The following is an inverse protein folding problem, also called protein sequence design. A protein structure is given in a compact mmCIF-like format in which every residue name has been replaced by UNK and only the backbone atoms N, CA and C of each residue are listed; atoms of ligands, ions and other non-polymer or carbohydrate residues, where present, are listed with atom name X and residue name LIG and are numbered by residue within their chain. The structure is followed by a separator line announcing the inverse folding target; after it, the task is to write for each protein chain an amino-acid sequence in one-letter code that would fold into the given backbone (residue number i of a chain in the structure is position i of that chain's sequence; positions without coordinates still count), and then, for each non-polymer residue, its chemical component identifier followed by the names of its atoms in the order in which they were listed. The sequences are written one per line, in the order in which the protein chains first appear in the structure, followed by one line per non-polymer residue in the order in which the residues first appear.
data_IF_704035292737
#
_entry.id   IF_704035292737
#
_cell.length_a   1.000
_cell.length_b   1.000
_cell.length_c   1.000
_cell.angle_alpha   90.00
_cell.angle_beta   90.00
_cell.angle_gamma   90.00
#
_symmetry.space_group_name_H-M   'P 1'
#
loop_
_entity.id
_entity.type
_entity.pdbx_description
1 polymer ?
#
# COMPACT_ATOMS: atom_id res chain seq x y z
N UNK A 1 14.62 -19.47 -31.38
CA UNK A 1 15.13 -19.84 -29.94
C UNK A 1 14.90 -18.99 -29.40
N UNK A 2 14.41 -18.67 -28.26
CA UNK A 2 14.01 -18.12 -27.14
C UNK A 2 15.59 -17.83 -26.34
N UNK A 3 15.87 -16.58 -25.93
CA UNK A 3 17.13 -16.59 -24.44
C UNK A 3 16.16 -15.61 -23.54
N UNK A 4 16.69 -16.08 -22.50
CA UNK A 4 15.91 -16.02 -21.21
C UNK A 4 17.11 -14.96 -20.80
N UNK A 5 16.77 -13.49 -20.46
CA UNK A 5 17.51 -12.73 -20.04
C UNK A 5 17.31 -13.13 -18.47
N UNK A 6 18.42 -13.63 -17.72
CA UNK A 6 18.52 -13.46 -16.13
C UNK A 6 18.80 -12.96 -15.58
N UNK A 7 18.38 -11.93 -14.48
CA UNK A 7 18.49 -10.79 -13.81
C UNK A 7 19.21 -11.30 -12.67
N UNK A 8 20.76 -10.46 -12.38
CA UNK A 8 21.06 -11.10 -11.27
C UNK A 8 21.22 -9.44 -10.36
N UNK A 9 21.80 -9.68 -8.86
CA UNK A 9 22.17 -8.40 -8.43
C UNK A 9 23.22 -7.52 -9.19
N UNK A 10 24.07 -8.23 -9.44
CA UNK A 10 25.22 -7.58 -10.29
C UNK A 10 25.01 -7.21 -11.61
N UNK A 11 24.68 -8.60 -12.73
CA UNK A 11 24.23 -8.03 -13.94
C UNK A 11 23.23 -8.80 -14.56
N UNK A 12 22.95 -8.58 -16.19
CA UNK A 12 22.04 -9.98 -16.78
C UNK A 12 22.93 -10.87 -17.49
N UNK A 13 22.59 -11.88 -17.17
CA UNK A 13 22.89 -12.81 -17.89
C UNK A 13 22.29 -13.29 -18.88
N UNK A 14 22.79 -13.22 -20.80
CA UNK A 14 21.91 -14.35 -21.30
C UNK A 14 21.81 -15.60 -21.06
N UNK A 15 20.76 -16.24 -21.52
CA UNK A 15 20.92 -17.79 -21.05
C UNK A 15 20.05 -18.22 -22.28
N UNK A 16 20.73 -18.65 -23.06
CA UNK A 16 20.41 -19.29 -24.05
C UNK A 16 20.92 -20.68 -24.21
N UNK A 17 20.14 -21.43 -25.35
CA UNK A 17 20.55 -23.08 -24.92
C UNK A 17 22.08 -23.21 -24.83
N UNK A 18 23.13 -23.13 -25.14
CA UNK A 18 24.45 -22.97 -25.45
C UNK A 18 24.72 -23.01 -23.52
N UNK A 19 24.55 -21.87 -23.29
CA UNK A 19 24.57 -21.10 -21.69
C UNK A 19 23.87 -22.14 -20.92
N UNK A 20 22.73 -22.67 -21.18
CA UNK A 20 22.29 -23.87 -20.33
C UNK A 20 22.79 -24.99 -20.06
N UNK A 21 23.16 -25.90 -21.82
CA UNK A 21 24.42 -27.19 -21.77
C UNK A 21 25.82 -26.93 -20.87
N UNK A 22 25.98 -25.78 -20.58
CA UNK A 22 26.72 -24.87 -19.70
C UNK A 22 27.02 -25.71 -18.68
N UNK A 23 25.68 -24.47 -17.99
CA UNK A 23 25.96 -24.39 -16.54
C UNK A 23 24.97 -25.48 -16.33
N UNK A 24 23.75 -25.89 -17.03
CA UNK A 24 23.13 -27.08 -15.91
C UNK A 24 23.49 -28.74 -16.75
N UNK A 25 24.36 -28.86 -17.90
CA UNK A 25 24.62 -29.97 -18.43
C UNK A 25 23.49 -30.95 -19.04
N UNK A 26 22.15 -30.07 -19.36
CA UNK A 26 20.81 -30.61 -20.02
C UNK A 26 20.32 -29.85 -21.36
N UNK A 27 19.20 -29.84 -21.78
CA UNK A 27 19.02 -29.46 -22.66
C UNK A 27 17.83 -28.83 -22.09
N UNK A 28 17.36 -27.32 -23.21
CA UNK A 28 16.39 -26.50 -22.40
C UNK A 28 14.90 -27.24 -21.92
N UNK A 29 14.66 -28.32 -22.97
CA UNK A 29 13.25 -28.87 -22.96
C UNK A 29 13.23 -29.79 -21.71
N UNK A 30 15.22 -30.01 -21.37
CA UNK A 30 14.93 -31.68 -20.35
C UNK A 30 15.04 -30.53 -18.56
N UNK A 31 15.06 -29.20 -18.72
CA UNK A 31 14.68 -28.21 -17.12
C UNK A 31 12.79 -28.90 -16.71
N UNK A 32 12.37 -29.26 -17.58
CA UNK A 32 11.10 -29.43 -17.12
C UNK A 32 11.33 -30.79 -16.13
N UNK A 33 11.94 -31.94 -16.68
CA UNK A 33 12.29 -32.96 -16.05
C UNK A 33 12.98 -32.89 -14.86
N UNK A 34 14.04 -31.66 -14.65
CA UNK A 34 14.48 -31.34 -13.14
C UNK A 34 13.59 -30.69 -12.66
N UNK A 35 12.80 -30.20 -12.92
CA UNK A 35 11.56 -29.54 -11.99
C UNK A 35 10.78 -30.67 -11.58
N UNK A 36 10.87 -31.52 -12.47
CA UNK A 36 10.07 -32.11 -11.95
C UNK A 36 9.77 -33.39 -10.74
N UNK A 37 11.48 -33.29 -10.83
CA UNK A 37 12.27 -33.99 -9.76
C UNK A 37 12.13 -33.32 -8.69
N UNK A 38 12.92 -32.13 -8.75
CA UNK A 38 13.96 -31.07 -7.20
C UNK A 38 12.39 -30.17 -6.82
N UNK A 39 11.16 -30.18 -7.84
CA UNK A 39 9.81 -28.99 -7.07
C UNK A 39 10.83 -27.87 -7.35
N UNK A 40 9.31 -26.83 -6.94
CA UNK A 40 10.14 -25.14 -7.34
C UNK A 40 8.95 -24.87 -5.96
N UNK A 41 9.55 -24.20 -5.24
CA UNK A 41 8.81 -23.61 -4.12
C UNK A 41 7.96 -22.38 -4.10
N UNK A 42 8.59 -21.92 -4.93
CA UNK A 42 8.02 -20.54 -5.70
C UNK A 42 6.60 -20.24 -6.08
N UNK A 43 6.19 -21.52 -7.10
CA UNK A 43 5.62 -22.29 -8.03
C UNK A 43 4.40 -22.98 -6.71
N UNK A 44 5.05 -23.71 -5.83
CA UNK A 44 4.31 -24.80 -5.33
C UNK A 44 4.00 -25.69 -5.73
N UNK A 45 5.23 -26.28 -6.61
CA UNK A 45 5.27 -27.64 -7.48
C UNK A 45 6.01 -28.36 -6.70
N UNK A 46 5.42 -29.66 -6.29
CA UNK A 46 5.90 -30.54 -4.93
C UNK A 46 7.38 -31.23 -5.36
N UNK A 47 7.88 -31.74 -6.42
CA UNK A 47 8.67 -32.61 -6.78
C UNK A 47 8.86 -33.98 -6.15
N UNK A 48 9.84 -34.47 -6.06
CA UNK A 48 9.90 -35.98 -5.51
C UNK A 48 10.83 -35.02 -4.15
N UNK A 49 10.27 -35.68 -2.59
CA UNK A 49 10.62 -35.34 -1.55
C UNK A 49 11.79 -35.15 -1.47
N UNK A 50 12.97 -34.69 -1.02
CA UNK A 50 14.27 -35.32 -0.90
C UNK A 50 15.58 -35.57 -2.11
N UNK A 51 14.49 -35.41 -3.19
CA UNK A 51 15.71 -34.83 -4.38
C UNK A 51 15.51 -33.52 -4.72
N UNK A 52 17.03 -33.20 -4.34
CA UNK A 52 17.45 -31.59 -4.60
C UNK A 52 17.93 -31.45 -5.86
N UNK A 53 18.27 -30.57 -6.33
CA UNK A 53 19.10 -29.89 -7.56
C UNK A 53 19.75 -30.89 -8.08
N UNK A 54 21.26 -30.93 -7.32
CA UNK A 54 22.67 -31.43 -7.84
C UNK A 54 21.64 -33.35 -8.34
N UNK A 55 20.69 -33.78 -7.20
CA UNK A 55 20.27 -35.30 -8.23
C UNK A 55 19.57 -34.94 -8.96
N UNK A 56 19.01 -34.54 -9.12
CA UNK A 56 17.73 -34.33 -10.58
C UNK A 56 18.66 -33.95 -11.64
N UNK A 57 19.67 -32.94 -11.58
CA UNK A 57 20.41 -32.92 -13.00
C UNK A 57 20.80 -33.93 -13.16
N UNK A 58 21.75 -34.76 -12.00
CA UNK A 58 22.12 -35.89 -12.11
C UNK A 58 21.25 -37.41 -13.02
N UNK A 59 20.47 -37.40 -12.42
CA UNK A 59 19.70 -38.61 -13.42
C UNK A 59 19.21 -38.12 -14.24
N UNK A 60 18.80 -36.77 -14.73
CA UNK A 60 18.43 -36.09 -16.34
C UNK A 60 19.28 -36.46 -17.50
N UNK A 61 20.66 -35.84 -16.81
CA UNK A 61 21.34 -36.57 -17.51
C UNK A 61 22.17 -37.18 -17.73
N UNK A 62 21.92 -38.50 -16.85
CA UNK A 62 21.80 -39.83 -16.96
C UNK A 62 21.09 -40.65 -18.21
N UNK A 63 19.63 -40.44 -17.75
CA UNK A 63 18.46 -40.88 -18.30
C UNK A 63 17.81 -40.27 -19.45
N UNK A 64 18.10 -38.97 -19.23
CA UNK A 64 17.18 -37.84 -20.50
C UNK A 64 16.06 -37.19 -19.92
N UNK A 65 15.62 -38.23 -19.25
CA UNK A 65 13.92 -37.61 -19.20
C UNK A 65 13.33 -38.45 -17.94
N UNK A 66 12.08 -37.46 -17.64
CA UNK A 66 11.59 -38.52 -16.34
C UNK A 66 11.01 -39.64 -16.59
N UNK A 67 10.56 -39.80 -17.50
CA UNK A 67 9.92 -41.19 -17.86
C UNK A 67 11.12 -41.99 -17.88
N UNK A 68 11.98 -41.64 -18.44
CA UNK A 68 13.57 -42.85 -18.68
C UNK A 68 13.78 -42.93 -17.85
N UNK A 69 13.83 -42.14 -16.52
CA UNK A 69 14.24 -42.61 -15.03
C UNK A 69 13.35 -43.62 -14.36
N UNK A 70 12.38 -43.85 -14.35
CA UNK A 70 10.71 -44.51 -13.76
C UNK A 70 10.72 -45.98 -14.74
N UNK A 71 11.66 -45.59 -16.22
CA UNK A 71 11.70 -47.16 -16.64
C UNK A 71 12.81 -47.91 -16.71
N UNK A 72 13.77 -46.72 -15.73
CA UNK A 72 15.25 -47.52 -15.31
C UNK A 72 15.43 -47.90 -13.34
N UNK A 73 14.45 -47.61 -12.80
CA UNK A 73 14.64 -47.53 -11.41
C UNK A 73 15.55 -48.25 -10.89
N UNK A 74 15.84 -49.65 -11.53
CA UNK A 74 16.72 -50.92 -10.80
C UNK A 74 18.06 -50.72 -11.52
N UNK A 75 18.40 -49.78 -12.51
CA UNK A 75 19.37 -49.28 -13.17
C UNK A 75 20.73 -48.91 -11.90
N UNK A 76 21.80 -49.68 -11.34
CA UNK A 76 22.79 -49.28 -10.61
C UNK A 76 23.20 -48.15 -9.99
N UNK A 77 22.94 -46.95 -11.17
CA UNK A 77 23.51 -45.81 -10.94
C UNK A 77 22.58 -45.15 -10.11
N UNK A 78 21.29 -45.62 -9.93
CA UNK A 78 20.32 -44.95 -9.29
C UNK A 78 20.56 -45.77 -7.63
N UNK A 79 20.86 -44.68 -6.78
CA UNK A 79 21.15 -45.60 -5.55
C UNK A 79 19.95 -45.97 -4.78
N UNK A 80 20.04 -46.85 -3.96
CA UNK A 80 18.61 -47.62 -3.23
C UNK A 80 18.23 -46.51 -2.12
N UNK A 81 18.50 -45.71 -1.71
CA UNK A 81 17.54 -44.39 -0.92
C UNK A 81 16.84 -43.41 -2.16
N UNK A 82 17.74 -43.38 -2.93
CA UNK A 82 16.56 -42.47 -4.04
C UNK A 82 15.81 -42.96 -4.80
N UNK A 83 16.32 -44.51 -5.34
CA UNK A 83 14.95 -45.57 -5.70
C UNK A 83 13.53 -45.47 -5.02
N UNK A 84 14.33 -45.68 -3.76
CA UNK A 84 12.81 -45.84 -2.85
C UNK A 84 12.62 -44.18 -2.80
N UNK A 85 12.47 -43.44 -2.42
CA UNK A 85 12.07 -41.85 -2.96
C UNK A 85 11.27 -41.26 -4.06
N UNK A 86 11.98 -41.85 -5.15
CA UNK A 86 11.18 -41.91 -6.37
C UNK A 86 10.11 -42.69 -6.79
N UNK A 87 9.71 -43.93 -5.64
CA UNK A 87 9.13 -45.17 -6.74
C UNK A 87 8.09 -44.44 -5.22
N UNK A 88 8.18 -44.19 -4.34
CA UNK A 88 6.90 -43.55 -3.68
C UNK A 88 6.32 -42.53 -3.51
N UNK A 89 7.17 -41.54 -4.81
CA UNK A 89 6.47 -40.23 -5.00
C UNK A 89 6.13 -40.21 -6.13
N UNK A 90 5.90 -41.17 -7.33
CA UNK A 90 5.64 -41.41 -8.84
C UNK A 90 4.67 -40.15 -9.40
N UNK A 91 3.94 -40.29 -8.14
CA UNK A 91 2.81 -39.58 -8.89
C UNK A 91 3.13 -37.73 -8.81
N UNK A 92 3.87 -37.29 -7.70
CA UNK A 92 4.01 -36.06 -7.12
C UNK A 92 4.64 -35.58 -8.66
N UNK A 93 5.74 -36.65 -8.85
CA UNK A 93 7.04 -36.29 -10.07
C UNK A 93 6.05 -36.11 -11.19
N UNK A 94 4.74 -36.71 -11.78
CA UNK A 94 4.14 -36.95 -12.46
C UNK A 94 3.47 -35.73 -12.83
N UNK A 95 2.76 -35.39 -11.26
CA UNK A 95 1.99 -34.05 -11.50
C UNK A 95 3.19 -32.49 -11.86
N UNK A 96 4.12 -32.51 -10.95
CA UNK A 96 5.31 -31.72 -10.99
C UNK A 96 5.58 -31.18 -12.63
N UNK A 97 5.94 -32.41 -13.40
CA UNK A 97 5.79 -32.71 -14.76
C UNK A 97 4.79 -31.76 -15.88
N UNK A 98 3.48 -32.24 -15.55
CA UNK A 98 2.64 -32.16 -15.70
C UNK A 98 2.16 -30.02 -15.68
N UNK A 99 2.50 -29.57 -14.02
CA UNK A 99 2.48 -28.32 -13.96
C UNK A 99 3.69 -27.60 -14.23
N UNK A 100 4.97 -27.87 -14.43
CA UNK A 100 6.10 -27.64 -15.36
C UNK A 100 5.83 -27.52 -16.47
N UNK A 101 5.07 -27.83 -17.42
CA UNK A 101 4.83 -28.01 -18.97
C UNK A 101 3.47 -27.01 -19.07
N UNK A 102 3.89 -26.29 -20.27
CA UNK A 102 3.40 -25.30 -20.85
C UNK A 102 2.25 -25.98 -21.60
N UNK A 103 1.23 -25.49 -21.42
CA UNK A 103 -0.08 -26.05 -22.76
C UNK A 103 -0.04 -24.99 -23.23
N UNK A 104 -0.22 -25.86 -24.56
CA UNK A 104 0.09 -24.94 -25.91
C UNK A 104 -1.68 -25.12 -26.72
N UNK A 105 -2.34 -25.86 -25.96
CA UNK A 105 -3.83 -26.11 -26.78
C UNK A 105 -5.07 -25.44 -25.56
N UNK A 106 -4.41 -24.24 -24.47
CA UNK A 106 -4.90 -23.09 -24.46
C UNK A 106 -6.13 -22.27 -25.31
N UNK A 107 -7.50 -22.66 -24.60
CA UNK A 107 -8.57 -22.57 -25.52
C UNK A 107 -8.65 -20.52 -25.64
N UNK A 108 -7.63 -20.05 -26.54
CA UNK A 108 -7.31 -18.75 -26.65
C UNK A 108 -7.68 -18.21 -28.14
N UNK A 109 -7.53 -17.34 -28.30
CA UNK A 109 -7.30 -16.85 -30.53
C UNK A 109 -5.62 -17.06 -30.48
N UNK A 110 -5.94 -17.56 -31.55
CA UNK A 110 -4.14 -17.54 -31.89
C UNK A 110 -3.48 -16.64 -32.96
N UNK A 111 -4.61 -15.71 -33.32
CA UNK A 111 -4.23 -14.68 -34.96
C UNK A 111 -3.23 -13.84 -33.99
N UNK A 112 -2.32 -13.32 -34.39
CA UNK A 112 -1.94 -12.53 -34.20
C UNK A 112 -2.25 -10.95 -33.96
N UNK A 113 -3.21 -10.65 -35.42
CA UNK A 113 -3.83 -9.77 -35.56
C UNK A 113 -5.05 -9.03 -34.65
N UNK A 114 -5.46 -10.29 -33.63
CA UNK A 114 -6.75 -9.83 -32.96
C UNK A 114 -5.98 -9.03 -31.94
N UNK A 115 -4.94 -9.75 -31.31
CA UNK A 115 -3.96 -8.57 -29.79
C UNK A 115 -3.12 -7.52 -30.86
N UNK A 116 -3.36 -6.52 -31.71
CA UNK A 116 -2.92 -5.49 -32.22
C UNK A 116 -3.19 -4.55 -31.08
N UNK A 117 -2.11 -3.92 -30.95
CA UNK A 117 -2.63 -2.88 -30.00
C UNK A 117 -3.74 -1.87 -30.30
N UNK A 118 -4.43 -1.60 -30.04
CA UNK A 118 -5.84 -0.54 -30.33
C UNK A 118 -4.99 0.42 -28.96
N UNK A 119 -5.74 1.98 -29.72
CA UNK A 119 -6.10 3.12 -28.78
C UNK A 119 -6.82 2.83 -27.15
N UNK A 120 -6.40 2.99 -26.35
CA UNK A 120 -7.46 2.95 -25.08
C UNK A 120 -8.24 3.42 -24.74
N UNK A 121 -9.13 3.61 -24.08
CA UNK A 121 -10.25 5.10 -23.64
C UNK A 121 -9.14 5.69 -22.04
N UNK A 122 -8.98 6.58 -22.65
CA UNK A 122 -7.97 7.12 -21.59
C UNK A 122 -8.61 7.22 -20.98
N UNK A 123 -10.00 8.32 -20.79
CA UNK A 123 -11.02 8.87 -19.59
C UNK A 123 -11.69 7.26 -18.79
N UNK A 124 -11.95 6.27 -19.39
CA UNK A 124 -11.97 5.34 -19.07
C UNK A 124 -11.20 4.48 -17.39
N UNK A 125 -9.86 4.77 -18.31
CA UNK A 125 -9.14 4.29 -17.31
C UNK A 125 -8.09 5.26 -16.68
N UNK A 126 -8.45 6.53 -16.67
CA UNK A 126 -8.43 7.57 -15.65
C UNK A 126 -9.07 7.37 -14.29
N UNK A 127 -10.77 6.96 -14.61
CA UNK A 127 -11.64 6.76 -13.70
C UNK A 127 -11.44 5.69 -12.65
N UNK A 128 -10.95 4.34 -13.71
CA UNK A 128 -10.62 3.40 -12.85
C UNK A 128 -9.18 3.26 -12.13
N UNK A 129 -8.36 4.05 -12.66
CA UNK A 129 -7.52 4.55 -11.66
C UNK A 129 -7.30 5.34 -10.61
N UNK A 130 -8.08 6.44 -10.87
CA UNK A 130 -8.94 7.28 -9.63
C UNK A 130 -9.62 6.15 -8.72
N UNK A 131 -10.08 5.36 -8.95
CA UNK A 131 -11.27 4.81 -7.98
C UNK A 131 -10.06 3.35 -7.13
N UNK A 132 -9.31 2.75 -7.59
CA UNK A 132 -8.41 2.32 -7.30
C UNK A 132 -6.79 3.20 -6.48
N UNK A 133 -7.28 4.50 -6.31
CA UNK A 133 -6.50 4.95 -5.91
C UNK A 133 -4.99 5.41 -6.37
N UNK A 134 -4.93 4.99 -7.49
CA UNK A 134 -3.25 4.58 -8.42
C UNK A 134 -3.27 6.43 -9.09
N UNK A 135 -3.20 7.19 -8.66
CA UNK A 135 -2.83 8.64 -9.12
C UNK A 135 -1.44 8.91 -9.67
N UNK A 136 -0.28 8.46 -9.11
CA UNK A 136 0.61 8.55 -9.55
C UNK A 136 1.07 7.49 -10.87
N UNK A 137 -0.25 6.38 -11.49
CA UNK A 137 0.25 6.30 -13.20
C UNK A 137 -0.48 6.96 -13.80
N UNK A 138 -1.57 8.05 -13.48
CA UNK A 138 -2.45 9.07 -14.29
C UNK A 138 -1.17 10.02 -14.76
N UNK A 139 -0.18 10.16 -14.23
CA UNK A 139 0.86 11.59 -14.31
C UNK A 139 1.92 10.46 -14.79
N UNK A 140 2.32 9.62 -14.66
CA UNK A 140 3.06 9.12 -15.61
C UNK A 140 2.80 8.22 -17.41
N UNK A 141 1.57 8.25 -17.37
CA UNK A 141 1.08 7.62 -18.37
C UNK A 141 0.38 9.05 -19.55
N UNK A 142 0.78 10.36 -19.03
CA UNK A 142 0.28 11.77 -19.59
C UNK A 142 -1.28 11.51 -19.99
N UNK A 143 -1.98 11.09 -19.38
CA UNK A 143 -3.68 10.27 -19.31
C UNK A 143 -4.08 12.08 -19.00
N UNK A 144 -3.73 13.01 -20.09
CA UNK A 144 -4.48 14.39 -19.36
C UNK A 144 -5.60 13.93 -19.38
N UNK A 145 -6.18 14.67 -18.49
CA UNK A 145 -7.42 14.98 -17.93
C UNK A 145 -8.62 15.66 -18.96
N UNK A 146 -8.67 14.75 -19.93
CA UNK A 146 -9.13 15.18 -20.90
C UNK A 146 -10.59 14.79 -21.36
N UNK A 147 -11.07 14.28 -19.67
CA UNK A 147 -13.18 14.48 -19.73
C UNK A 147 -13.21 14.23 -18.16
N UNK A 148 -12.74 15.43 -17.70
CA UNK A 148 -13.35 15.55 -16.42
C UNK A 148 -14.99 15.56 -17.50
N UNK A 149 -16.32 15.16 -16.72
CA UNK A 149 -17.40 15.33 -16.73
C UNK A 149 -17.46 16.65 -16.65
N UNK A 150 -18.17 17.23 -17.44
CA UNK A 150 -18.46 18.66 -16.94
C UNK A 150 -18.82 18.86 -15.66
N UNK A 151 -17.94 19.82 -15.01
CA UNK A 151 -17.88 20.08 -13.52
C UNK A 151 -19.50 20.44 -13.02
N UNK A 152 -20.18 19.42 -12.71
CA UNK A 152 -21.99 19.81 -11.98
C UNK A 152 -21.71 21.18 -12.26
N UNK A 153 -22.30 22.03 -12.65
CA UNK A 153 -22.37 23.95 -12.48
C UNK A 153 -22.41 23.33 -10.61
N UNK A 154 -21.37 24.16 -10.25
CA UNK A 154 -20.92 24.57 -9.84
C UNK A 154 -21.29 26.23 -9.30
N UNK A 155 -22.78 26.05 -8.58
CA UNK A 155 -22.77 27.41 -8.43
C UNK A 155 -21.53 28.06 -7.53
N UNK A 156 -21.41 29.38 -7.81
CA UNK A 156 -20.38 29.88 -7.32
C UNK A 156 -20.49 29.78 -5.77
N UNK A 157 -19.62 29.35 -4.79
CA UNK A 157 -19.37 28.96 -3.16
C UNK A 157 -19.72 30.47 -3.14
N UNK A 158 -20.24 30.64 -1.87
CA UNK A 158 -20.22 32.21 -0.97
C UNK A 158 -19.43 31.84 -0.30
N UNK A 159 -18.09 32.92 0.01
CA UNK A 159 -16.82 33.21 0.17
C UNK A 159 -17.59 33.93 1.99
N UNK A 160 -16.63 33.18 2.82
CA UNK A 160 -16.95 33.54 3.77
C UNK A 160 -15.41 34.26 4.48
N UNK A 161 -15.53 35.16 4.99
CA UNK A 161 -14.44 36.14 6.05
C UNK A 161 -14.49 35.10 7.49
N UNK A 162 -13.38 35.01 7.90
CA UNK A 162 -13.04 34.67 9.01
C UNK A 162 -13.47 35.32 10.30
N UNK A 163 -13.88 35.34 11.43
CA UNK A 163 -14.70 35.86 12.20
C UNK A 163 -13.64 35.71 13.55
N UNK A 164 -13.72 36.73 14.62
CA UNK A 164 -13.19 36.39 15.95
C UNK A 164 -13.55 35.04 16.49
N UNK A 165 -12.96 33.99 17.21
CA UNK A 165 -13.82 33.27 17.90
C UNK A 165 -14.17 33.32 19.08
N UNK A 166 -15.72 33.34 19.28
CA UNK A 166 -16.10 33.47 20.60
C UNK A 166 -15.68 32.75 22.19
N UNK A 167 -15.73 34.01 23.18
CA UNK A 167 -14.99 33.10 24.20
C UNK A 167 -15.98 32.04 24.94
N UNK A 168 -17.32 31.91 24.60
CA UNK A 168 -17.43 30.32 24.97
C UNK A 168 -17.90 29.59 23.91
N UNK A 169 -17.98 28.55 23.08
CA UNK A 169 -18.33 27.75 22.04
C UNK A 169 -19.58 26.87 23.17
N UNK A 170 -20.13 26.46 21.74
CA UNK A 170 -21.74 25.80 22.77
C UNK A 170 -21.31 25.00 21.53
N UNK A 171 -21.36 23.52 21.78
CA UNK A 171 -21.82 22.81 20.95
C UNK A 171 -20.28 22.19 20.24
N UNK A 172 -20.31 21.60 18.91
CA UNK A 172 -18.78 20.90 18.28
C UNK A 172 -18.47 22.13 17.56
N UNK A 173 -17.25 21.89 17.07
CA UNK A 173 -16.15 22.91 16.75
C UNK A 173 -15.17 21.86 16.02
N UNK A 174 -15.07 22.36 15.16
CA UNK A 174 -14.20 21.42 13.75
C UNK A 174 -12.93 22.24 13.84
N UNK A 175 -11.50 21.85 13.91
CA UNK A 175 -10.01 22.30 13.89
C UNK A 175 -9.80 21.36 12.83
N UNK A 176 -9.04 22.24 12.31
CA UNK A 176 -7.49 21.87 11.39
C UNK A 176 -6.32 23.17 11.00
N UNK A 177 -5.18 22.62 10.86
CA UNK A 177 -4.30 22.95 10.27
C UNK A 177 -4.21 23.85 8.87
N UNK A 178 -3.87 24.71 8.15
CA UNK A 178 -3.65 25.57 7.34
C UNK A 178 -2.00 24.73 7.30
N UNK A 179 -1.42 24.91 5.61
CA UNK A 179 -0.32 24.18 5.01
C UNK A 179 0.87 25.24 5.70
N UNK A 180 0.38 25.89 5.85
CA UNK A 180 1.25 27.58 6.67
C UNK A 180 1.46 27.22 8.46
N UNK A 181 0.79 26.01 8.35
CA UNK A 181 1.13 25.75 10.37
C UNK A 181 -0.14 26.89 11.11
N UNK A 182 -0.82 27.54 10.37
CA UNK A 182 -2.02 28.28 11.09
C UNK A 182 -3.11 27.45 11.28
N UNK A 183 -3.84 27.54 12.33
CA UNK A 183 -4.94 26.87 12.48
C UNK A 183 -6.25 27.66 12.47
N UNK A 184 -7.18 27.22 11.32
CA UNK A 184 -8.92 27.56 11.63
C UNK A 184 -9.50 26.67 12.13
N UNK A 185 -10.66 27.12 12.89
CA UNK A 185 -11.74 26.57 13.06
C UNK A 185 -13.38 26.71 12.68
N UNK A 186 -14.13 25.47 12.73
CA UNK A 186 -15.35 25.85 11.85
C UNK A 186 -16.57 25.52 12.79
N UNK A 187 -17.42 26.23 12.57
CA UNK A 187 -19.05 25.95 13.24
C UNK A 187 -19.71 26.54 12.22
N UNK A 188 -20.07 25.12 11.90
CA UNK A 188 -21.78 25.65 10.80
C UNK A 188 -21.22 26.08 9.53
N UNK A 189 -21.57 27.44 8.94
CA UNK A 189 -20.83 28.37 8.18
C UNK A 189 -19.62 29.04 8.34
N UNK A 190 -19.24 29.16 10.00
CA UNK A 190 -18.61 30.39 10.36
C UNK A 190 -17.21 29.99 10.13
N UNK A 191 -16.39 31.08 10.07
CA UNK A 191 -14.63 29.97 10.32
C UNK A 191 -13.75 31.59 11.01
N UNK A 192 -13.13 30.83 11.93
CA UNK A 192 -12.63 31.57 12.96
C UNK A 192 -11.05 31.04 12.49
N UNK A 193 -9.90 31.92 12.76
CA UNK A 193 -8.58 31.67 12.95
C UNK A 193 -8.12 32.32 14.52
N UNK A 194 -8.04 30.86 15.86
CA UNK A 194 -7.83 31.45 16.61
C UNK A 194 -6.02 31.28 16.77
N UNK A 195 -5.62 32.54 17.88
CA UNK A 195 -4.80 32.56 17.99
C UNK A 195 -4.09 31.38 18.87
N UNK A 196 -2.62 30.87 19.12
CA UNK A 196 -2.29 29.59 20.05
C UNK A 196 -2.57 30.06 21.41
N UNK A 197 -3.13 31.44 22.01
CA UNK A 197 -3.64 31.38 23.44
C UNK A 197 -4.94 30.74 23.65
N UNK A 198 -5.96 31.52 22.66
CA UNK A 198 -7.76 31.36 22.24
C UNK A 198 -7.08 29.43 22.31
N UNK A 199 -6.35 29.45 21.16
CA UNK A 199 -6.39 27.76 21.11
C UNK A 199 -6.21 26.83 22.34
N UNK A 200 -4.86 26.85 23.74
CA UNK A 200 -4.90 26.24 24.24
C UNK A 200 -5.94 26.56 25.35
N UNK A 201 -6.38 27.16 25.54
CA UNK A 201 -7.65 27.34 26.22
C UNK A 201 -9.05 26.68 26.45
N UNK A 202 -9.15 26.62 24.96
CA UNK A 202 -10.15 25.55 24.49
C UNK A 202 -9.96 24.42 24.36
N UNK A 203 -8.60 23.85 24.47
CA UNK A 203 -8.27 22.38 24.72
C UNK A 203 -8.40 21.64 26.12
N UNK A 204 -8.67 22.20 27.10
CA UNK A 204 -9.30 22.33 28.58
C UNK A 204 -10.44 22.55 28.91
N UNK A 205 -11.19 23.07 28.19
CA UNK A 205 -12.87 23.90 28.09
C UNK A 205 -13.73 22.56 28.09
N UNK A 206 -15.02 22.91 28.34
CA UNK A 206 -15.92 21.62 28.02
C UNK A 206 -16.31 21.74 26.46
N UNK A 207 -15.48 22.07 25.74
CA UNK A 207 -16.23 22.19 24.18
C UNK A 207 -15.79 20.96 23.72
N UNK A 208 -16.68 20.72 23.00
CA UNK A 208 -16.58 19.26 21.81
C UNK A 208 -15.74 19.22 20.51
N UNK A 209 -14.46 19.50 20.94
CA UNK A 209 -13.37 19.90 19.66
C UNK A 209 -13.00 18.52 18.78
N UNK A 210 -13.63 18.60 17.72
CA UNK A 210 -13.23 17.76 16.59
C UNK A 210 -12.29 17.93 16.01
N UNK A 211 -11.34 17.57 15.31
CA UNK A 211 -9.82 17.65 15.13
C UNK A 211 -9.06 17.16 13.98
N UNK A 212 -8.96 17.51 13.17
CA UNK A 212 -8.36 17.01 11.76
C UNK A 212 -6.82 17.16 12.19
N UNK A 213 -6.13 15.88 12.64
CA UNK A 213 -5.00 16.09 13.43
C UNK A 213 -4.55 16.20 14.73
N UNK A 214 -5.03 15.64 15.79
CA UNK A 214 -5.06 15.92 17.07
C UNK A 214 -3.77 16.08 17.56
N UNK A 215 -2.68 15.28 17.22
CA UNK A 215 -1.26 15.22 18.07
C UNK A 215 -0.78 16.48 18.29
N UNK A 216 -0.52 17.36 17.26
CA UNK A 216 0.00 18.97 17.53
C UNK A 216 -0.87 19.39 19.11
N UNK A 217 -1.81 19.09 18.46
CA UNK A 217 -3.00 19.56 20.01
C UNK A 217 -2.57 19.66 21.23
N UNK A 218 -2.43 18.03 21.23
CA UNK A 218 -1.49 17.55 22.12
C UNK A 218 -0.42 18.02 22.92
N UNK A 219 0.72 18.16 21.93
CA UNK A 219 2.10 18.86 22.71
C UNK A 219 1.37 20.54 22.97
N UNK A 220 0.68 21.10 22.16
CA UNK A 220 -0.02 22.23 22.97
C UNK A 220 -0.10 22.36 24.22
N UNK A 221 -1.21 21.61 24.57
CA UNK A 221 -2.19 21.56 25.65
C UNK A 221 -0.93 20.86 26.58
N UNK A 222 -0.08 19.66 26.38
CA UNK A 222 1.17 19.30 27.65
C UNK A 222 1.87 20.84 27.71
N UNK A 223 2.37 21.79 26.44
CA UNK A 223 3.76 22.82 27.26
C UNK A 223 3.31 23.60 28.03
N UNK A 224 1.82 23.87 28.26
CA UNK A 224 0.62 25.15 28.98
C UNK A 224 0.31 23.83 30.11
N UNK A 225 0.65 22.69 30.10
CA UNK A 225 0.40 21.97 31.64
C UNK A 225 -1.10 21.39 31.93
N UNK A 226 -1.29 21.29 30.80
CA UNK A 226 -3.34 20.52 29.84
C UNK A 226 -2.79 19.10 29.53
N UNK A 227 -4.37 18.72 29.56
CA UNK A 227 -4.51 17.21 29.11
C UNK A 227 -5.35 16.87 27.46
N UNK A 228 -5.30 18.10 27.21
CA UNK A 228 -6.53 17.88 25.83
C UNK A 228 -7.48 17.53 26.09
N UNK A 229 -8.33 17.40 27.42
CA UNK A 229 -9.53 16.91 27.43
C UNK A 229 -10.73 17.11 26.45
N UNK A 230 -10.38 17.95 25.72
CA UNK A 230 -11.62 18.97 24.98
C UNK A 230 -11.90 18.15 23.55
N UNK A 231 -10.49 17.50 23.53
CA UNK A 231 -9.76 16.83 22.10
C UNK A 231 -11.36 14.69 21.92
N UNK A 232 -12.10 15.09 21.33
CA UNK A 232 -12.73 13.92 21.01
C UNK A 232 -12.97 13.32 19.86
N UNK A 233 -12.87 13.90 19.00
CA UNK A 233 -12.75 12.99 17.70
C UNK A 233 -11.28 13.52 16.55
N UNK A 234 -10.60 12.45 16.37
CA UNK A 234 -9.28 13.04 15.15
C UNK A 234 -9.48 12.47 13.74
N UNK A 235 -9.86 12.88 12.47
CA UNK A 235 -10.29 12.69 11.63
C UNK A 235 -9.07 12.13 10.46
N UNK A 236 -7.73 12.58 11.28
CA UNK A 236 -6.50 11.71 10.52
C UNK A 236 -6.06 10.22 11.12
N UNK A 237 -6.62 10.10 12.33
CA UNK A 237 -6.97 8.52 13.02
C UNK A 237 -7.87 7.64 11.94
N UNK A 238 -9.01 8.72 12.49
CA UNK A 238 -10.48 7.79 11.45
C UNK A 238 -10.12 7.13 10.33
N UNK A 239 -9.61 8.33 9.39
CA UNK A 239 -9.16 8.11 7.85
C UNK A 239 -8.17 6.85 7.88
N UNK A 240 -7.00 6.94 8.42
CA UNK A 240 -6.01 6.02 8.81
C UNK A 240 -6.76 4.25 9.31
N UNK A 241 -7.45 4.50 10.12
CA UNK A 241 -8.24 2.89 10.62
C UNK A 241 -9.09 2.97 9.65
N UNK A 242 -9.77 3.25 8.55
CA UNK A 242 -10.67 3.09 7.53
C UNK A 242 -10.20 2.65 6.33
N UNK A 243 -8.97 3.64 6.23
CA UNK A 243 -7.90 2.82 4.66
C UNK A 243 -6.53 3.15 5.48
N UNK A 244 -5.92 2.14 6.18
CA UNK A 244 -4.15 2.27 6.57
C UNK A 244 -3.43 1.78 4.99
N UNK A 245 -3.62 1.92 3.81
CA UNK A 245 -2.80 1.85 2.84
C UNK A 245 -2.96 2.94 1.83
N UNK A 246 -3.72 4.05 2.07
CA UNK A 246 -3.30 5.18 1.48
C UNK A 246 -2.44 6.01 1.51
N UNK A 247 -1.80 6.67 0.57
CA UNK A 247 -0.71 6.94 0.35
C UNK A 247 -0.66 8.72 1.04
N UNK A 248 -1.86 9.36 1.36
CA UNK A 248 -2.33 10.74 2.07
C UNK A 248 -3.71 10.65 2.43
N UNK A 249 -3.50 11.56 3.97
CA UNK A 249 -4.28 11.74 4.80
C UNK A 249 -4.72 13.36 4.86
N UNK A 250 -4.41 14.20 3.77
CA UNK A 250 -5.12 15.47 4.10
C UNK A 250 -6.33 16.02 3.48
N UNK A 251 -6.77 16.42 4.15
CA UNK A 251 -8.39 17.12 3.90
C UNK A 251 -8.78 17.54 2.63
N UNK A 252 -8.26 17.81 1.94
CA UNK A 252 -8.84 18.01 0.23
C UNK A 252 -8.55 16.34 -0.19
N UNK A 253 -7.82 15.42 -0.18
CA UNK A 253 -8.14 14.43 -0.43
C UNK A 253 -8.92 13.35 -0.16
N UNK A 254 -9.12 13.72 0.99
CA UNK A 254 -10.49 13.03 1.52
C UNK A 254 -11.18 13.53 1.41
N UNK A 255 -11.24 14.79 1.14
CA UNK A 255 -13.26 14.86 1.03
C UNK A 255 -13.54 14.73 -0.53
N UNK A 256 -12.14 14.85 -1.35
CA UNK A 256 -13.07 14.51 -2.77
C UNK A 256 -13.06 12.40 -2.93
N UNK A 257 -12.10 11.64 -2.06
CA UNK A 257 -12.60 10.76 -1.40
C UNK A 257 -14.16 9.73 -1.26
N UNK A 258 -14.39 11.00 -0.21
CA UNK A 258 -15.67 10.54 0.58
C UNK A 258 -16.96 11.21 0.04
N UNK A 259 -16.75 12.14 -1.47
CA UNK A 259 -17.37 12.86 -2.44
C UNK A 259 -17.98 13.77 -0.64
N UNK A 260 -17.30 14.66 -0.60
CA UNK A 260 -17.86 15.98 0.10
C UNK A 260 -17.93 17.19 0.25
N UNK A 261 -18.76 17.07 -1.07
CA UNK A 261 -18.38 19.01 -1.47
C UNK A 261 -18.07 20.14 -0.35
N UNK A 262 -17.64 20.99 -0.97
CA UNK A 262 -17.51 21.98 -0.34
C UNK A 262 -18.64 23.15 0.02
N UNK A 263 -19.52 23.08 1.18
CA UNK A 263 -20.05 24.06 1.18
C UNK A 263 -20.22 25.58 1.04
N UNK A 264 -19.07 26.22 1.32
CA UNK A 264 -18.40 27.24 1.15
C UNK A 264 -16.91 27.80 0.95
N UNK A 265 -16.15 28.86 0.31
CA UNK A 265 -14.94 28.92 0.21
C UNK A 265 -14.77 29.87 1.36
N UNK A 266 -13.33 29.80 1.70
CA UNK A 266 -12.68 30.87 2.62
C UNK A 266 -11.30 31.09 2.00
N UNK A 267 -10.87 32.00 1.86
CA UNK A 267 -9.26 32.47 1.19
C UNK A 267 -8.31 32.16 2.32
N UNK A 268 -8.50 32.37 3.88
CA UNK A 268 -7.70 32.28 4.64
C UNK A 268 -7.81 30.97 5.18
N UNK A 269 -8.44 30.07 4.94
CA UNK A 269 -8.80 28.38 5.34
C UNK A 269 -9.62 27.53 4.03
N UNK A 270 -8.82 27.75 3.02
CA UNK A 270 -9.23 26.79 1.92
C UNK A 270 -9.65 25.44 2.44
N UNK A 271 -9.52 24.51 2.99
CA UNK A 271 -10.15 23.52 3.68
C UNK A 271 -11.74 23.32 4.43
N UNK A 272 -11.80 24.65 4.89
CA UNK A 272 -13.13 25.03 5.87
C UNK A 272 -14.12 24.46 5.45
N UNK A 273 -14.51 24.62 4.17
CA UNK A 273 -15.82 24.70 3.25
C UNK A 273 -16.01 23.34 3.81
N UNK A 274 -15.29 22.45 3.67
CA UNK A 274 -15.65 20.52 3.73
C UNK A 274 -15.46 19.61 5.34
N UNK A 275 -14.15 20.64 5.67
CA UNK A 275 -14.12 20.37 6.78
C UNK A 275 -15.08 19.07 7.91
N UNK A 276 -16.30 20.24 8.47
CA UNK A 276 -17.14 19.88 9.16
C UNK A 276 -17.79 18.54 8.30
N UNK A 277 -18.38 18.57 7.28
CA UNK A 277 -18.71 17.50 6.62
C UNK A 277 -18.04 15.97 6.49
N UNK A 278 -16.47 16.08 6.60
CA UNK A 278 -15.97 15.34 6.27
C UNK A 278 -15.65 14.82 7.68
N UNK A 279 -15.27 15.00 8.90
CA UNK A 279 -15.13 14.77 10.23
C UNK A 279 -16.32 13.76 10.27
N UNK A 280 -17.70 14.43 9.79
CA UNK A 280 -18.87 13.84 10.46
C UNK A 280 -18.91 12.52 9.36
N UNK A 281 -18.50 12.28 8.67
CA UNK A 281 -18.77 11.18 7.32
C UNK A 281 -17.61 10.30 7.72
N UNK A 282 -16.34 10.61 8.38
CA UNK A 282 -15.79 9.51 9.01
C UNK A 282 -15.73 8.59 9.84
N UNK A 283 -16.46 9.68 10.81
CA UNK A 283 -17.20 9.51 12.02
C UNK A 283 -17.99 8.22 11.69
N UNK A 284 -19.29 8.54 11.23
CA UNK A 284 -20.11 7.79 10.40
C UNK A 284 -19.50 5.83 9.91
N UNK A 285 -18.68 6.17 9.15
CA UNK A 285 -17.74 5.28 8.17
C UNK A 285 -17.52 4.21 9.69
N UNK A 286 -16.93 4.83 10.70
CA UNK A 286 -15.93 3.55 11.52
C UNK A 286 -17.13 3.50 12.31
N UNK A 287 -18.62 3.98 12.66
CA UNK A 287 -19.11 3.55 13.25
C UNK A 287 -20.04 2.05 12.42
N UNK A 288 -20.54 2.19 11.00
CA UNK A 288 -20.12 1.40 10.24
C UNK A 288 -19.32 0.32 9.96
N UNK A 289 -18.45 0.54 10.19
CA UNK A 289 -17.29 -0.41 10.33
C UNK A 289 -16.64 -1.25 11.17
N UNK A 290 -18.01 -0.65 12.47
CA UNK A 290 -17.14 -1.02 14.25
C UNK A 290 -16.00 -0.81 14.75
N UNK A 291 -15.14 0.27 13.95
CA UNK A 291 -14.13 0.87 14.41
C UNK A 291 -13.96 1.92 15.48
N UNK A 292 -15.58 2.78 15.79
CA UNK A 292 -15.66 3.64 16.40
C UNK A 292 -14.83 3.22 17.64
N UNK A 293 -14.79 2.54 18.79
CA UNK A 293 -14.47 1.65 19.64
C UNK A 293 -12.69 1.84 19.69
N UNK A 294 -12.10 1.55 18.66
CA UNK A 294 -11.00 1.63 18.29
C UNK A 294 -10.37 3.04 18.40
N UNK A 295 -11.06 3.78 17.83
CA UNK A 295 -10.56 5.38 17.87
C UNK A 295 -10.57 5.59 18.91
N UNK A 296 -11.58 5.59 19.97
CA UNK A 296 -12.24 6.91 21.04
C UNK A 296 -11.31 5.76 21.73
N UNK A 297 -11.03 4.50 22.23
CA UNK A 297 -10.62 4.26 23.33
C UNK A 297 -9.35 3.47 23.44
N UNK A 298 -8.38 3.64 22.25
CA UNK A 298 -6.86 3.26 21.84
C UNK A 298 -6.39 4.18 20.89
N UNK A 299 -6.80 4.97 19.95
CA UNK A 299 -6.04 5.59 19.21
C UNK A 299 -5.71 6.90 19.55
N UNK A 300 -7.14 7.57 19.98
CA UNK A 300 -7.13 8.72 20.46
C UNK A 300 -6.31 9.44 21.76
N UNK A 301 -6.44 8.10 22.38
CA UNK A 301 -5.78 8.44 23.62
C UNK A 301 -4.04 7.73 23.94
N UNK A 302 -3.93 7.16 22.69
CA UNK A 302 -2.64 6.96 22.42
C UNK A 302 -1.41 8.06 21.27
N UNK A 303 -2.36 8.74 21.00
CA UNK A 303 -1.64 9.91 20.76
C UNK A 303 -1.30 10.95 20.64
N UNK A 304 -2.32 10.99 22.42
CA UNK A 304 -1.47 11.96 23.30
C UNK A 304 -0.49 11.21 24.39
N UNK A 305 -0.47 9.89 24.69
CA UNK A 305 0.79 9.53 24.96
C UNK A 305 1.88 9.40 24.36
N UNK A 306 1.46 10.13 22.87
CA UNK A 306 3.16 9.62 21.81
C UNK A 306 3.68 11.48 21.57
N UNK A 307 2.82 12.13 22.32
CA UNK A 307 3.17 13.68 22.25
C UNK A 307 3.91 13.94 23.47
N UNK A 308 3.69 13.03 24.46
CA UNK A 308 4.15 13.35 25.68
C UNK A 308 5.36 12.56 25.82
N UNK A 309 5.81 11.76 24.96
CA UNK A 309 6.58 10.80 24.46
C UNK A 309 7.96 11.79 23.80
N UNK A 310 7.16 12.26 22.82
CA UNK A 310 8.16 12.88 21.97
C UNK A 310 8.43 14.18 22.26
N UNK A 311 7.45 14.99 23.37
CA UNK A 311 8.24 15.91 24.21
C UNK A 311 9.29 15.51 25.07
N UNK A 312 9.25 14.48 25.86
CA UNK A 312 10.07 14.15 27.04
C UNK A 312 11.72 13.66 26.22
N UNK A 313 11.42 12.90 24.83
CA UNK A 313 12.15 12.43 23.95
C UNK A 313 13.16 11.50 24.16
N UNK A 314 14.35 11.48 23.99
CA UNK A 314 15.71 10.30 24.67
C UNK A 314 17.00 10.89 23.87
N UNK A 315 17.73 10.54 24.89
CA UNK A 315 19.20 10.77 24.59
C UNK A 315 19.97 10.27 23.52
N UNK A 316 20.48 10.56 22.63
CA UNK A 316 21.11 10.33 21.61
C UNK A 316 22.38 10.27 21.53
N UNK A 317 23.36 9.51 20.75
CA UNK A 317 24.69 9.76 20.67
C UNK A 317 24.83 10.54 19.58
N UNK A 318 24.60 11.75 19.41
CA UNK A 318 24.60 12.95 18.08
C UNK A 318 26.20 12.38 17.13
N UNK A 319 27.12 12.36 17.93
CA UNK A 319 28.04 12.29 17.41
C UNK A 319 28.44 10.89 16.46
N UNK A 320 28.14 10.19 17.00
CA UNK A 320 28.32 8.48 16.78
C UNK A 320 27.59 8.93 15.42
N UNK A 321 26.01 8.81 15.62
CA UNK A 321 25.11 9.18 14.12
C UNK A 321 25.91 10.03 13.18
N UNK A 322 26.58 11.28 13.65
CA UNK A 322 27.51 11.76 12.19
C UNK A 322 28.27 11.26 11.56
N UNK A 323 29.18 10.55 12.41
CA UNK A 323 30.53 9.66 12.25
C UNK A 323 29.81 8.36 11.28
N UNK A 324 28.85 7.90 11.42
CA UNK A 324 28.30 6.63 10.89
C UNK A 324 27.60 7.56 9.55
N UNK A 325 27.27 8.07 9.78
CA UNK A 325 26.55 9.35 8.42
C UNK A 325 27.65 9.45 7.37
N UNK A 326 29.16 10.03 7.92
CA UNK A 326 29.87 10.30 6.97
C UNK A 326 31.05 9.52 6.79
N UNK A 327 30.40 8.23 7.12
CA UNK A 327 31.00 6.84 6.89
C UNK A 327 30.03 6.16 5.45
N UNK A 328 29.15 6.50 5.04
CA UNK A 328 28.22 5.52 4.34
C UNK A 328 28.28 6.79 3.24
N UNK A 329 28.81 7.90 2.61
CA UNK A 329 29.30 8.64 1.58
C UNK A 329 30.52 8.88 0.82
#
# INVERSE_FOLDING_TARGET
ATTVLLATNKETIPMDPAAIREKYGVEPAQLIDVKSLMGDSSDNIPGVPGIGEKTALALVQKFGSLQNIYDHLEDPAIKPGQRTKLSANRDKAELSYMLGTIRKDAPIDTDPADYARRPGDAAAAAHLLASLEMHKRNDRWHMEEGSTPPPAQTLPLETVEPSPLPLVVDGRLYLAQNADGSWYAVQGERVFLPDTDRLAALLDSDAELWVFDAKPLYHLALDRGGIGKSLHFDGKLAAYLLNPSASDYAVKPLAAEYDVPAAFACEAAPDAGVLAALLDKLAAALDESGQRKLHDEMELPLARVLADMERIGFQVDADGIRAFGDSLR
#
